data_IF_645753345234
#
_entry.id   IF_645753345234
#
_cell.length_a   1.000
_cell.length_b   1.000
_cell.length_c   1.000
_cell.angle_alpha   90.00
_cell.angle_beta   90.00
_cell.angle_gamma   90.00
#
_symmetry.space_group_name_H-M   'P 1'
#
loop_
_entity.id
_entity.type
_entity.pdbx_description
1 polymer ?
#
# COMPACT_ATOMS: atom_id res chain seq x y z
N UNK A 1 -11.66 2.25 -22.03
CA UNK A 1 -13.13 1.69 -21.70
C UNK A 1 -12.79 0.42 -20.61
N UNK A 2 -12.58 0.86 -19.48
CA UNK A 2 -12.75 0.07 -18.45
C UNK A 2 -14.07 -0.95 -18.56
N UNK A 3 -14.35 -1.85 -18.89
CA UNK A 3 -15.74 -2.91 -18.95
C UNK A 3 -16.08 -3.49 -17.41
N UNK A 4 -17.26 -2.76 -17.00
CA UNK A 4 -18.25 -3.57 -16.32
C UNK A 4 -18.11 -4.58 -15.72
N UNK A 5 -17.81 -5.61 -16.62
CA UNK A 5 -17.83 -6.65 -16.26
C UNK A 5 -17.06 -7.16 -15.71
N UNK A 6 -15.46 -6.88 -15.31
CA UNK A 6 -14.66 -6.89 -14.45
C UNK A 6 -15.45 -6.69 -12.92
N UNK A 7 -15.45 -5.69 -12.60
CA UNK A 7 -16.06 -4.90 -11.33
C UNK A 7 -17.66 -5.93 -10.58
N UNK A 8 -18.06 -6.35 -11.57
CA UNK A 8 -18.73 -7.54 -11.45
C UNK A 8 -18.81 -8.89 -10.82
N UNK A 9 -17.76 -9.14 -11.52
CA UNK A 9 -16.97 -10.58 -11.23
C UNK A 9 -15.87 -10.67 -9.75
N UNK A 10 -15.73 -9.79 -9.49
CA UNK A 10 -14.95 -9.06 -8.74
C UNK A 10 -15.95 -8.87 -6.78
N UNK A 11 -17.09 -8.56 -7.23
CA UNK A 11 -18.37 -8.75 -6.27
C UNK A 11 -18.70 -9.80 -6.01
N UNK A 12 -19.04 -10.35 -6.57
CA UNK A 12 -18.73 -12.26 -6.33
C UNK A 12 -17.94 -12.43 -5.35
N UNK A 13 -16.53 -12.48 -5.31
CA UNK A 13 -15.61 -13.15 -4.33
C UNK A 13 -15.36 -12.76 -3.07
N UNK A 14 -15.80 -11.56 -2.62
CA UNK A 14 -15.68 -10.89 -1.66
C UNK A 14 -16.15 -12.01 -0.75
N UNK A 15 -15.58 -12.24 0.47
CA UNK A 15 -15.93 -13.30 1.58
C UNK A 15 -16.04 -12.17 2.92
N UNK A 16 -17.22 -11.87 3.04
CA UNK A 16 -17.43 -11.48 4.66
C UNK A 16 -16.57 -12.39 5.62
N UNK A 17 -15.91 -11.55 6.45
CA UNK A 17 -15.09 -12.04 7.61
C UNK A 17 -16.15 -11.49 8.20
N UNK A 18 -16.62 -12.73 9.63
CA UNK A 18 -17.43 -12.19 10.70
C UNK A 18 -16.11 -11.41 11.40
N UNK A 19 -17.25 -10.17 12.44
CA UNK A 19 -16.14 -9.86 13.16
C UNK A 19 -16.11 -10.32 14.32
N UNK A 20 -14.77 -10.55 15.30
CA UNK A 20 -14.52 -10.84 16.39
C UNK A 20 -15.74 -10.66 17.23
N UNK A 21 -16.04 -11.54 17.99
CA UNK A 21 -16.88 -11.33 19.50
C UNK A 21 -16.23 -11.76 20.52
N UNK A 22 -16.27 -10.84 21.16
CA UNK A 22 -15.49 -10.88 22.70
C UNK A 22 -14.06 -10.40 23.03
N UNK A 23 -13.31 -9.97 22.44
CA UNK A 23 -12.16 -10.00 22.10
C UNK A 23 -12.43 -8.25 21.44
N UNK A 24 -10.91 -7.70 21.61
CA UNK A 24 -10.52 -6.44 21.00
C UNK A 24 -10.20 -6.59 19.56
N UNK A 25 -10.94 -5.50 18.57
CA UNK A 25 -10.50 -5.63 16.94
C UNK A 25 -9.38 -4.57 17.17
N UNK A 26 -8.49 -5.36 16.82
CA UNK A 26 -6.56 -4.60 16.11
C UNK A 26 -6.76 -3.97 14.77
N UNK A 27 -6.50 -3.01 14.47
CA UNK A 27 -6.13 -2.48 13.48
C UNK A 27 -4.40 -1.85 13.55
N UNK A 28 -3.77 -2.08 12.48
CA UNK A 28 -2.76 -1.77 11.84
C UNK A 28 -3.40 -0.83 11.22
N UNK A 29 -2.69 1.03 11.35
CA UNK A 29 -3.11 2.11 10.30
C UNK A 29 -1.78 2.51 10.07
N UNK A 30 -1.42 2.78 8.70
CA UNK A 30 0.00 3.12 7.93
C UNK A 30 -0.49 4.29 7.56
N UNK A 31 0.17 5.69 7.32
CA UNK A 31 0.49 6.72 6.85
C UNK A 31 1.08 6.43 5.78
N UNK A 32 0.98 7.43 4.76
CA UNK A 32 1.52 7.56 3.34
C UNK A 32 2.81 8.65 3.59
N UNK A 33 3.48 8.24 2.85
CA UNK A 33 5.11 9.27 3.06
C UNK A 33 5.70 9.46 1.66
N UNK A 34 5.27 8.31 0.23
CA UNK A 34 5.99 8.40 -0.31
C UNK A 34 7.36 7.57 -0.18
N UNK A 35 8.81 8.05 -0.31
CA UNK A 35 9.83 6.96 -0.28
C UNK A 35 9.92 7.03 1.52
N UNK A 36 9.55 7.75 2.08
CA UNK A 36 9.57 8.01 3.51
C UNK A 36 8.69 6.07 4.21
N UNK A 37 8.07 5.80 3.71
CA UNK A 37 7.45 4.34 3.86
C UNK A 37 8.20 3.45 4.17
N UNK A 38 9.95 3.76 3.52
CA UNK A 38 10.72 2.42 3.77
C UNK A 38 11.24 2.46 5.36
N UNK A 39 10.87 3.98 5.97
CA UNK A 39 11.10 3.56 7.57
C UNK A 39 10.05 2.97 8.57
N UNK A 40 8.73 3.12 7.72
CA UNK A 40 7.50 2.21 8.52
C UNK A 40 8.11 0.48 7.81
N UNK A 41 8.35 0.29 6.91
CA UNK A 41 8.38 -0.81 6.33
C UNK A 41 9.66 -1.49 7.37
N UNK A 42 10.98 -1.16 7.46
CA UNK A 42 12.05 -1.32 8.27
C UNK A 42 11.66 -1.42 9.91
N UNK A 43 10.58 -0.30 10.41
CA UNK A 43 9.94 -0.73 11.70
C UNK A 43 9.01 -1.61 11.60
N UNK A 44 8.03 -2.00 10.90
CA UNK A 44 7.64 -3.58 10.79
C UNK A 44 8.58 -4.72 10.86
N UNK A 45 9.24 -4.64 10.18
CA UNK A 45 10.18 -5.62 9.80
C UNK A 45 11.18 -6.19 11.65
N UNK A 46 10.93 -4.51 12.21
CA UNK A 46 11.93 -4.36 13.42
C UNK A 46 10.70 -5.71 14.56
N UNK A 47 9.65 -5.16 14.24
CA UNK A 47 8.46 -5.76 14.76
C UNK A 47 8.17 -7.39 14.83
N UNK A 48 8.53 -7.68 13.43
CA UNK A 48 7.98 -8.98 12.91
C UNK A 48 8.95 -9.88 13.29
N UNK A 49 10.29 -9.14 13.53
CA UNK A 49 11.56 -10.55 14.23
C UNK A 49 11.40 -10.20 15.61
N UNK A 50 11.04 -9.41 16.09
CA UNK A 50 11.52 -8.93 17.42
C UNK A 50 10.41 -9.44 18.89
N UNK A 51 9.14 -9.03 17.95
CA UNK A 51 7.64 -9.73 18.92
C UNK A 51 6.66 -10.16 18.15
N UNK A 52 6.70 -10.92 17.01
CA UNK A 52 5.78 -11.73 16.12
C UNK A 52 6.17 -13.49 16.88
N UNK A 53 7.44 -13.98 17.46
CA UNK A 53 7.07 -14.99 17.62
C UNK A 53 7.26 -15.93 16.49
N UNK A 54 7.79 -15.63 15.59
CA UNK A 54 7.84 -16.03 14.22
C UNK A 54 6.36 -16.19 13.44
N UNK A 55 5.48 -15.25 13.85
CA UNK A 55 4.61 -15.60 12.83
C UNK A 55 4.91 -14.08 12.44
N UNK A 56 3.55 -14.59 10.69
CA UNK A 56 3.95 -13.03 10.12
C UNK A 56 2.85 -12.09 10.67
N UNK A 57 3.73 -10.78 10.61
CA UNK A 57 3.04 -9.80 11.60
C UNK A 57 1.60 -9.05 11.42
N UNK A 58 1.23 -9.50 9.84
CA UNK A 58 -0.17 -9.56 9.29
C UNK A 58 -0.99 -10.30 10.39
N UNK A 59 -0.63 -11.26 10.74
CA UNK A 59 -1.82 -12.04 11.86
C UNK A 59 -2.35 -11.75 13.47
N UNK A 60 -1.65 -10.38 13.76
CA UNK A 60 -1.83 -10.12 14.69
C UNK A 60 -2.96 -9.05 14.54
N UNK A 61 -3.36 -8.85 13.31
CA UNK A 61 -4.09 -7.65 13.41
C UNK A 61 -5.78 -8.37 12.59
N UNK A 62 -6.62 -7.71 12.75
CA UNK A 62 -7.91 -7.69 12.24
C UNK A 62 -8.56 -6.95 11.08
N UNK A 63 -7.84 -6.39 10.91
CA UNK A 63 -7.43 -5.44 9.61
C UNK A 63 -6.07 -4.33 9.64
N UNK A 64 -5.95 -4.06 8.20
CA UNK A 64 -4.79 -3.21 7.89
C UNK A 64 -5.17 -2.15 6.72
N UNK A 65 -5.21 -0.98 7.34
CA UNK A 65 -5.55 0.16 6.75
C UNK A 65 -4.17 0.75 6.47
N UNK A 66 -4.44 1.78 5.01
CA UNK A 66 -2.96 2.67 4.43
C UNK A 66 -3.65 3.38 3.21
N UNK A 67 -2.86 4.63 3.31
CA UNK A 67 -2.61 5.40 2.64
C UNK A 67 -1.86 5.40 1.37
N UNK A 68 -1.67 5.75 0.20
CA UNK A 68 -0.51 6.00 -0.26
C UNK A 68 0.79 4.81 -0.43
N UNK A 69 2.12 5.37 -0.09
CA UNK A 69 2.66 4.06 0.33
C UNK A 69 2.37 3.44 1.67
N UNK A 70 1.82 3.88 2.13
CA UNK A 70 0.82 2.95 4.13
C UNK A 70 -0.27 1.94 3.28
N UNK A 71 -0.92 2.51 2.18
CA UNK A 71 -1.48 1.53 1.27
C UNK A 71 -0.93 0.02 0.75
N UNK A 72 0.63 -0.19 0.27
CA UNK A 72 1.25 -0.77 -1.31
C UNK A 72 1.88 -1.79 0.22
N UNK A 73 1.96 -1.09 1.80
CA UNK A 73 2.57 -1.92 2.64
C UNK A 73 1.43 -2.88 3.53
N UNK A 74 0.25 -1.81 3.13
CA UNK A 74 -0.67 -2.72 3.80
C UNK A 74 -1.67 -3.74 3.04
N UNK A 75 -1.14 -3.85 1.35
CA UNK A 75 -1.61 -4.27 0.59
C UNK A 75 -0.61 -5.89 0.53
N UNK A 76 0.60 -5.60 0.70
CA UNK A 76 2.02 -6.69 0.98
C UNK A 76 1.59 -7.07 2.20
N UNK A 77 1.33 -7.19 3.17
CA UNK A 77 1.05 -7.75 4.46
C UNK A 77 -0.15 -8.19 4.39
N UNK A 78 -1.13 -7.79 3.92
CA UNK A 78 -2.84 -8.60 3.57
C UNK A 78 -2.35 -9.75 2.55
N UNK A 79 -1.78 -9.74 1.67
CA UNK A 79 -1.46 -10.46 0.41
C UNK A 79 -0.12 -11.30 1.24
N UNK A 80 -0.02 -11.63 2.41
CA UNK A 80 1.08 -12.30 2.84
C UNK A 80 2.54 -12.48 2.47
N UNK A 81 2.88 -10.95 2.31
CA UNK A 81 4.53 -10.93 1.76
C UNK A 81 5.01 -10.53 2.91
N UNK A 82 6.06 -11.16 3.42
CA UNK A 82 6.84 -10.72 4.52
C UNK A 82 7.69 -9.11 4.52
N UNK A 83 7.55 -8.98 5.85
CA UNK A 83 8.34 -7.24 6.14
C UNK A 83 9.45 -7.15 5.56
N UNK A 84 10.21 -7.76 5.24
CA UNK A 84 12.05 -8.76 4.50
C UNK A 84 11.25 -7.99 2.67
N UNK A 85 10.59 -8.87 2.33
CA UNK A 85 10.02 -8.73 1.09
C UNK A 85 9.25 -7.37 0.57
N UNK A 86 8.78 -6.48 1.55
CA UNK A 86 8.01 -5.22 1.53
C UNK A 86 9.06 -4.21 2.15
N UNK A 87 10.29 -4.77 2.55
CA UNK A 87 12.10 -3.73 2.66
C UNK A 87 11.91 -3.70 1.31
N UNK A 88 12.61 -4.68 0.75
CA UNK A 88 13.37 -5.01 -0.64
C UNK A 88 12.52 -4.41 -1.55
N UNK A 89 11.43 -3.83 -1.20
CA UNK A 89 10.69 -3.08 -2.61
C UNK A 89 10.74 -1.80 -2.60
N UNK A 90 11.23 -1.20 -1.37
CA UNK A 90 11.58 0.02 -1.61
C UNK A 90 12.81 0.15 -1.81
N UNK A 91 13.87 -0.61 -1.31
CA UNK A 91 15.45 -0.35 -1.80
C UNK A 91 15.63 -0.87 -2.97
N UNK A 92 14.66 -1.50 -3.95
CA UNK A 92 15.14 -2.29 -5.34
C UNK A 92 14.64 -0.71 -5.91
N UNK A 93 13.33 -0.54 -5.96
CA UNK A 93 12.14 0.28 -6.36
C UNK A 93 12.25 1.31 -6.05
N UNK A 94 12.37 1.77 -4.75
CA UNK A 94 11.73 3.12 -4.45
C UNK A 94 12.52 4.08 -5.17
N UNK A 95 14.03 4.25 -5.35
CA UNK A 95 14.46 5.75 -5.89
C UNK A 95 13.75 5.82 -7.53
N UNK A 96 13.45 4.65 -8.36
CA UNK A 96 12.64 4.94 -9.28
C UNK A 96 11.66 5.46 -9.19
N UNK A 97 10.94 4.68 -8.66
CA UNK A 97 9.13 5.57 -8.18
C UNK A 97 9.37 6.63 -7.64
N UNK A 98 10.08 6.94 -6.36
CA UNK A 98 9.79 8.47 -5.51
C UNK A 98 11.40 8.82 -6.17
N UNK A 99 11.34 9.91 -7.26
CA UNK A 99 12.73 10.23 -7.79
C UNK A 99 13.38 11.59 -6.72
N UNK A 100 14.21 11.79 -6.04
CA UNK A 100 15.10 12.27 -5.12
C UNK A 100 14.14 14.10 -5.17
N UNK A 101 14.10 14.80 -4.36
CA UNK A 101 13.82 15.93 -3.93
C UNK A 101 15.16 16.84 -4.19
N UNK A 102 15.42 17.66 -5.15
CA UNK A 102 16.42 18.80 -5.49
C UNK A 102 16.55 19.52 -4.01
N UNK A 103 18.14 19.29 -3.78
CA UNK A 103 18.37 19.96 -2.65
C UNK A 103 18.22 21.58 -2.39
N UNK A 104 18.59 21.92 -3.82
CA UNK A 104 18.49 24.21 -3.93
C UNK A 104 17.34 24.02 -3.65
N UNK A 105 17.40 25.21 -2.43
CA UNK A 105 15.79 26.67 -2.52
C UNK A 105 15.08 26.25 -4.05
N UNK A 106 15.77 27.11 -5.00
CA UNK A 106 15.32 27.14 -6.10
C UNK A 106 14.56 26.01 -6.80
N UNK A 107 15.22 24.63 -6.65
CA UNK A 107 14.55 23.67 -7.22
C UNK A 107 13.35 23.04 -6.43
N UNK A 108 13.31 23.26 -5.14
CA UNK A 108 12.14 23.11 -4.47
C UNK A 108 11.02 23.71 -4.65
N UNK A 109 10.93 25.23 -4.90
CA UNK A 109 10.13 25.76 -5.50
C UNK A 109 9.35 25.76 -7.09
N UNK A 110 10.46 25.11 -7.70
CA UNK A 110 10.72 24.86 -8.87
C UNK A 110 9.46 23.41 -8.87
N UNK A 111 9.96 22.58 -8.30
CA UNK A 111 8.77 21.53 -7.99
C UNK A 111 7.43 21.53 -6.77
N UNK A 112 7.45 22.34 -6.66
CA UNK A 112 6.10 22.86 -6.02
C UNK A 112 5.55 23.55 -6.96
N UNK A 113 6.12 24.50 -7.74
CA UNK A 113 4.79 25.02 -8.97
C UNK A 113 4.68 23.81 -9.68
N UNK A 114 5.79 23.03 -10.02
CA UNK A 114 5.34 22.13 -11.36
C UNK A 114 4.53 20.52 -11.07
N UNK A 115 4.94 20.31 -9.23
CA UNK A 115 3.99 19.66 -9.04
C UNK A 115 1.96 20.09 -9.28
N UNK A 116 1.64 21.20 -9.66
CA UNK A 116 0.47 21.02 -10.19
C UNK A 116 0.22 20.71 -11.59
N UNK A 117 1.28 20.58 -12.44
CA UNK A 117 1.42 19.78 -13.72
C UNK A 117 1.83 18.59 -14.09
N UNK A 118 2.61 18.22 -13.31
CA UNK A 118 3.33 17.00 -13.33
C UNK A 118 2.93 15.82 -12.19
N UNK A 119 2.88 14.66 -12.12
CA UNK A 119 2.97 13.35 -11.18
C UNK A 119 3.77 13.22 -10.21
N UNK A 120 3.87 13.66 -8.82
CA UNK A 120 5.06 13.55 -8.12
C UNK A 120 5.81 12.51 -8.33
N UNK A 121 4.79 11.53 -8.56
CA UNK A 121 5.47 10.31 -8.80
C UNK A 121 5.52 9.30 -10.33
N UNK A 122 6.80 8.51 -10.52
CA UNK A 122 6.69 8.05 -11.97
C UNK A 122 5.63 6.76 -11.94
N UNK A 123 4.71 7.15 -12.86
CA UNK A 123 3.51 6.26 -12.42
C UNK A 123 3.85 4.81 -13.19
N UNK A 124 4.45 4.75 -14.09
CA UNK A 124 4.83 3.81 -15.05
C UNK A 124 6.10 2.69 -14.64
N UNK A 125 7.30 3.27 -13.65
CA UNK A 125 7.90 2.54 -12.64
C UNK A 125 6.93 2.03 -11.53
N UNK A 126 5.92 2.70 -10.63
CA UNK A 126 5.32 2.74 -9.60
C UNK A 126 4.05 1.25 -10.27
N UNK A 127 3.35 1.02 -11.50
CA UNK A 127 2.97 0.23 -12.05
C UNK A 127 3.71 -0.96 -12.47
N UNK A 128 4.66 -0.84 -13.45
CA UNK A 128 5.25 -2.37 -13.07
C UNK A 128 6.05 -2.71 -11.96
N UNK A 129 6.33 -1.85 -11.33
CA UNK A 129 6.92 -2.77 -9.73
C UNK A 129 5.94 -3.13 -9.18
N UNK A 130 4.96 -2.91 -9.20
CA UNK A 130 3.89 -3.35 -8.17
C UNK A 130 3.01 -4.53 -9.18
N UNK A 131 2.94 -4.79 -10.61
CA UNK A 131 3.04 -5.79 -11.22
C UNK A 131 3.59 -7.19 -11.08
N UNK A 132 5.27 -6.71 -10.92
CA UNK A 132 6.33 -7.55 -10.05
C UNK A 132 6.35 -8.27 -9.39
N UNK A 133 5.39 -7.69 -8.09
CA UNK A 133 5.20 -7.65 -6.93
C UNK A 133 3.66 -8.41 -6.23
N UNK A 134 3.24 -8.15 -7.23
CA UNK A 134 1.39 -9.03 -6.77
C UNK A 134 0.86 -9.60 -7.96
N UNK A 135 1.87 -9.40 -9.40
CA UNK A 135 1.41 -10.53 -10.27
C UNK A 135 -0.26 -10.32 -10.27
N UNK A 136 -1.03 -11.42 -10.35
CA UNK A 136 -2.22 -11.54 -10.03
C UNK A 136 -2.71 -11.54 -8.99
N UNK A 137 -2.53 -11.28 -7.96
CA UNK A 137 -3.26 -11.45 -6.76
C UNK A 137 -4.72 -10.48 -6.70
N UNK A 138 -5.30 -11.12 -6.13
CA UNK A 138 -6.57 -9.86 -5.92
C UNK A 138 -6.80 -9.84 -4.24
N UNK A 139 -7.47 -8.30 -4.32
CA UNK A 139 -7.70 -8.29 -2.75
C UNK A 139 -8.93 -8.93 -2.18
N UNK A 140 -9.38 -10.04 -2.35
CA UNK A 140 -9.93 -11.32 -2.26
C UNK A 140 -9.23 -12.56 -1.21
N UNK A 141 -7.78 -12.25 -1.73
CA UNK A 141 -7.45 -13.40 -1.20
C UNK A 141 -6.41 -12.91 -0.07
N UNK A 142 -6.91 -11.41 0.64
CA UNK A 142 -5.97 -11.22 1.81
C UNK A 142 -6.40 -11.78 3.31
N UNK A 143 -5.40 -12.33 4.02
CA UNK A 143 -6.11 -12.84 5.16
C UNK A 143 -6.47 -11.86 5.91
N UNK A 144 -6.11 -10.43 6.47
CA UNK A 144 -6.56 -9.55 7.50
C UNK A 144 -8.00 -8.71 6.11
N UNK A 145 -8.65 -8.02 6.82
CA UNK A 145 -9.25 -6.43 5.69
C UNK A 145 -8.69 -5.78 5.81
N UNK A 146 -8.41 -5.35 4.15
CA UNK A 146 -7.71 -4.65 4.11
C UNK A 146 -8.60 -3.12 3.73
N UNK A 147 -7.79 -2.12 4.19
CA UNK A 147 -8.62 -0.83 3.87
C UNK A 147 -7.50 0.51 3.09
N UNK A 148 -8.05 0.51 1.58
CA UNK A 148 -7.15 1.61 0.79
C UNK A 148 -7.76 2.55 0.91
N UNK A 149 -7.89 3.75 0.68
CA UNK A 149 -8.21 4.99 0.18
C UNK A 149 -7.73 4.86 -1.18
N UNK A 150 -8.88 5.60 -2.47
CA UNK A 150 -8.03 5.83 -3.79
C UNK A 150 -9.09 6.92 -4.22
N UNK A 151 -8.48 7.76 -5.26
CA UNK A 151 -9.34 9.22 -5.66
C UNK A 151 -9.70 8.43 -6.78
N UNK A 152 -11.25 8.09 -7.30
CA UNK A 152 -11.51 7.84 -8.81
C UNK A 152 -11.35 8.76 -10.00
N UNK A 153 -10.19 9.63 -10.42
CA UNK A 153 -10.40 11.10 -11.44
C UNK A 153 -11.60 10.69 -12.23
N UNK A 154 -11.86 9.49 -12.53
CA UNK A 154 -13.26 9.77 -14.01
C UNK A 154 -14.54 10.10 -13.23
N UNK A 155 -15.15 9.68 -12.19
CA UNK A 155 -16.10 10.05 -11.30
C UNK A 155 -15.76 11.12 -9.87
N UNK A 156 -14.56 11.75 -9.88
CA UNK A 156 -14.76 12.72 -8.99
C UNK A 156 -14.98 12.19 -7.09
N UNK A 157 -14.82 10.85 -7.17
CA UNK A 157 -15.37 10.22 -6.10
C UNK A 157 -14.03 9.30 -5.54
N UNK A 158 -14.44 9.47 -3.52
CA UNK A 158 -13.18 8.83 -2.86
C UNK A 158 -13.78 7.16 -3.37
N UNK A 159 -12.95 6.27 -3.88
CA UNK A 159 -13.10 4.83 -3.58
C UNK A 159 -12.53 4.31 -1.87
N UNK A 160 -13.14 3.46 -1.32
CA UNK A 160 -12.10 2.89 -0.44
C UNK A 160 -12.41 1.52 -0.69
N UNK A 161 -11.13 0.49 -0.96
CA UNK A 161 -10.99 -0.81 -1.47
C UNK A 161 -11.07 -1.62 -0.24
#
# INVERSE_FOLDING_TARGET
>A
MFTDRKANSLKAKRQQQPWPKGKPFKILSLDGGGIKGIYTAHLLRQCEQNLADGKPLASYFDMIAGTSTGGIIALGLGLGRTTEEIVSFYETDGRRIFPPYPASLLGKAWRFVTSFFRPLLNHEELEAALKRRFEDDTLGQAGPRIVVPAFMMPKTEIAVF
#
